data_IF_629596910031
#
_entry.id   IF_629596910031
#
_cell.length_a   1.000
_cell.length_b   1.000
_cell.length_c   1.000
_cell.angle_alpha   90.00
_cell.angle_beta   90.00
_cell.angle_gamma   90.00
#
_symmetry.space_group_name_H-M   'P 1'
#
loop_
_entity.id
_entity.type
_entity.pdbx_description
1 polymer ?
#
# COMPACT_ATOMS: atom_id res chain seq x y z
N UNK A 1 -21.74 -32.77 -15.42
CA UNK A 1 -21.07 -33.51 -16.58
C UNK A 1 -20.22 -32.57 -16.92
N UNK A 2 -18.83 -32.64 -17.58
CA UNK A 2 -17.98 -32.42 -18.06
C UNK A 2 -17.76 -32.39 -19.47
N UNK A 3 -18.36 -31.93 -20.77
CA UNK A 3 -18.66 -32.02 -21.93
C UNK A 3 -16.53 -31.93 -22.17
N UNK A 4 -16.32 -33.23 -22.68
CA UNK A 4 -14.58 -32.94 -23.75
C UNK A 4 -14.68 -32.65 -24.47
N UNK A 5 -14.74 -31.00 -25.12
CA UNK A 5 -14.88 -30.80 -25.97
C UNK A 5 -13.28 -30.81 -26.54
N UNK A 6 -12.80 -31.19 -27.23
CA UNK A 6 -11.47 -30.82 -27.69
C UNK A 6 -11.33 -30.04 -28.81
N UNK A 7 -11.15 -28.49 -28.55
CA UNK A 7 -10.94 -27.92 -29.44
C UNK A 7 -9.72 -28.09 -29.69
N UNK A 8 -9.30 -28.40 -31.01
CA UNK A 8 -8.26 -28.88 -32.09
C UNK A 8 -7.12 -27.57 -31.70
N UNK A 9 -7.11 -26.60 -30.43
CA UNK A 9 -6.02 -25.60 -30.57
C UNK A 9 -4.98 -26.22 -30.05
N UNK A 10 -3.95 -26.83 -30.19
CA UNK A 10 -3.12 -26.95 -29.31
C UNK A 10 -2.51 -25.46 -28.44
N UNK A 11 -2.77 -25.14 -26.72
CA UNK A 11 -1.90 -23.92 -26.63
C UNK A 11 -0.41 -24.38 -25.81
N UNK A 12 0.00 -25.28 -26.92
CA UNK A 12 1.79 -25.35 -27.24
C UNK A 12 2.35 -24.74 -28.32
N UNK A 13 3.18 -24.37 -27.75
CA UNK A 13 4.29 -24.31 -28.97
C UNK A 13 4.53 -25.58 -29.92
N UNK A 14 4.55 -25.70 -30.99
CA UNK A 14 5.04 -26.65 -31.85
C UNK A 14 6.89 -27.17 -31.72
N UNK A 15 6.70 -28.79 -31.84
CA UNK A 15 8.32 -28.54 -31.47
C UNK A 15 9.31 -28.02 -33.36
N UNK A 16 10.17 -27.27 -32.74
CA UNK A 16 10.58 -27.11 -33.58
C UNK A 16 10.52 -25.24 -34.14
N UNK A 17 9.18 -24.76 -33.58
CA UNK A 17 8.77 -23.31 -33.74
C UNK A 17 9.96 -22.40 -32.77
N UNK A 18 10.48 -21.78 -33.84
CA UNK A 18 11.18 -20.70 -33.50
C UNK A 18 10.43 -19.68 -33.63
N UNK A 19 10.05 -18.62 -32.22
CA UNK A 19 9.93 -17.34 -31.82
C UNK A 19 10.20 -16.24 -32.52
N UNK A 20 9.93 -15.22 -33.66
CA UNK A 20 10.09 -14.23 -34.63
C UNK A 20 11.41 -13.22 -33.50
N UNK A 21 11.47 -13.61 -32.08
CA UNK A 21 12.22 -12.39 -30.98
C UNK A 21 13.54 -13.34 -30.59
N UNK A 22 13.77 -14.73 -31.06
CA UNK A 22 14.57 -15.23 -30.91
C UNK A 22 16.07 -14.64 -30.89
N UNK A 23 16.85 -14.59 -30.37
CA UNK A 23 17.95 -13.92 -30.31
C UNK A 23 17.93 -12.55 -30.20
N UNK A 24 17.14 -12.14 -30.35
CA UNK A 24 17.25 -10.39 -30.78
C UNK A 24 17.46 -9.47 -29.30
N UNK A 25 17.71 -10.15 -28.13
CA UNK A 25 18.04 -9.73 -26.86
C UNK A 25 18.82 -8.74 -27.19
N UNK A 26 17.95 -7.28 -26.58
CA UNK A 26 19.38 -5.72 -26.67
C UNK A 26 19.25 -5.41 -28.33
N UNK A 27 18.27 -6.09 -29.17
CA UNK A 27 18.02 -5.24 -30.39
C UNK A 27 16.76 -4.52 -30.49
N UNK A 28 15.92 -5.05 -29.97
CA UNK A 28 14.22 -5.08 -30.15
C UNK A 28 13.72 -4.16 -28.63
N UNK A 29 14.45 -4.21 -27.38
CA UNK A 29 13.83 -4.34 -26.47
C UNK A 29 14.60 -3.40 -25.30
N UNK A 30 14.74 -2.36 -24.56
CA UNK A 30 15.35 -1.95 -23.44
C UNK A 30 15.76 -3.26 -22.80
N UNK A 31 16.92 -3.41 -22.15
CA UNK A 31 17.30 -4.61 -21.91
C UNK A 31 17.67 -4.07 -20.08
N UNK A 32 18.13 -4.93 -19.18
CA UNK A 32 18.74 -4.50 -17.82
C UNK A 32 19.56 -3.15 -17.51
N UNK A 33 20.50 -3.27 -19.13
CA UNK A 33 21.86 -2.32 -18.70
C UNK A 33 20.93 -0.97 -19.19
N UNK A 34 20.12 -0.94 -20.18
CA UNK A 34 19.45 -0.24 -21.14
C UNK A 34 18.29 1.33 -19.52
N UNK A 35 18.34 0.25 -18.86
CA UNK A 35 17.68 1.23 -17.50
C UNK A 35 18.38 2.08 -16.80
N UNK A 36 18.36 3.39 -17.15
CA UNK A 36 19.58 4.36 -16.32
C UNK A 36 18.51 4.31 -14.75
N UNK A 37 19.27 4.38 -13.59
CA UNK A 37 18.83 4.26 -12.31
C UNK A 37 18.10 5.64 -12.26
N UNK A 38 16.70 5.28 -11.58
CA UNK A 38 16.03 6.45 -10.99
C UNK A 38 16.67 7.61 -9.81
N UNK A 39 16.81 8.82 -10.16
CA UNK A 39 17.62 9.50 -8.83
C UNK A 39 16.47 9.20 -7.49
N UNK A 40 17.20 9.43 -6.66
CA UNK A 40 17.18 9.49 -5.11
C UNK A 40 16.31 10.59 -5.16
N UNK A 41 15.23 10.56 -4.44
CA UNK A 41 14.19 11.72 -4.23
C UNK A 41 13.43 11.79 -5.44
N UNK A 42 13.38 11.13 -6.12
CA UNK A 42 12.07 11.15 -7.06
C UNK A 42 11.00 10.83 -7.15
N UNK A 43 10.12 11.10 -7.49
CA UNK A 43 8.64 11.32 -7.35
C UNK A 43 7.90 10.13 -8.08
N UNK A 44 6.88 9.50 -7.98
CA UNK A 44 5.93 8.85 -9.07
C UNK A 44 4.76 8.10 -8.38
N UNK A 45 3.65 8.43 -8.94
CA UNK A 45 2.73 7.83 -8.90
C UNK A 45 2.15 6.68 -9.35
N UNK A 46 1.89 5.41 -8.27
CA UNK A 46 1.43 4.23 -8.74
C UNK A 46 0.24 3.39 -7.62
N UNK A 47 -0.52 3.07 -8.16
CA UNK A 47 -2.25 2.66 -7.46
C UNK A 47 -2.41 3.56 -6.71
N UNK A 48 -2.59 5.05 -6.79
CA UNK A 48 -2.88 6.11 -6.15
C UNK A 48 -2.77 6.61 -5.05
N UNK A 49 -1.36 6.29 -4.66
CA UNK A 49 -0.07 6.31 -3.66
C UNK A 49 0.75 7.24 -4.51
N UNK A 50 1.19 7.80 -4.02
CA UNK A 50 2.60 8.67 -4.00
C UNK A 50 3.59 8.09 -3.16
N UNK A 51 4.96 7.64 -3.91
CA UNK A 51 6.21 7.00 -3.49
C UNK A 51 6.96 8.31 -4.13
N UNK A 52 7.95 7.86 -3.16
CA UNK A 52 9.75 8.85 -3.17
C UNK A 52 10.66 7.69 -3.37
N UNK A 53 11.99 7.63 -4.08
CA UNK A 53 13.01 6.92 -4.42
C UNK A 53 13.94 7.36 -3.32
N UNK A 54 14.42 6.33 -2.35
CA UNK A 54 15.07 6.33 -1.34
C UNK A 54 16.32 5.33 -1.92
N UNK A 55 17.08 5.39 -0.64
CA UNK A 55 18.86 4.70 -0.79
C UNK A 55 18.37 3.44 -0.81
N UNK A 56 17.35 2.82 0.09
CA UNK A 56 16.98 1.56 -0.09
C UNK A 56 15.87 0.91 -0.68
N UNK A 57 15.34 1.78 -1.88
CA UNK A 57 14.04 1.30 -2.72
C UNK A 57 12.88 2.88 -2.80
N UNK A 58 11.95 1.93 -2.91
CA UNK A 58 10.80 3.05 -3.54
C UNK A 58 9.81 2.66 -2.31
N UNK A 59 9.66 4.11 -1.72
CA UNK A 59 8.72 3.65 -0.14
C UNK A 59 7.34 4.88 -0.44
N UNK A 60 6.33 4.74 0.53
CA UNK A 60 5.15 5.49 0.64
C UNK A 60 6.11 6.78 0.93
N UNK A 61 5.64 7.87 -0.05
CA UNK A 61 5.49 9.40 0.15
C UNK A 61 4.88 9.99 1.46
N UNK A 62 4.30 9.70 2.21
CA UNK A 62 2.96 9.85 3.23
C UNK A 62 4.01 9.47 4.42
N UNK A 63 4.33 7.97 4.12
CA UNK A 63 5.02 7.52 4.96
C UNK A 63 6.36 8.08 5.38
N UNK A 64 6.90 8.79 4.11
CA UNK A 64 8.49 9.44 4.35
C UNK A 64 7.99 11.08 5.02
N UNK A 65 7.17 11.46 4.71
CA UNK A 65 6.66 12.83 4.68
C UNK A 65 6.44 12.73 6.50
N UNK A 66 5.74 12.08 7.19
CA UNK A 66 5.01 11.76 8.28
C UNK A 66 6.63 11.64 9.17
N UNK A 67 7.18 10.38 8.91
CA UNK A 67 8.98 10.29 9.62
C UNK A 67 9.84 11.54 9.79
N UNK A 68 10.11 12.35 8.59
CA UNK A 68 10.56 13.53 8.75
C UNK A 68 10.02 14.38 9.50
N UNK A 69 8.29 14.44 9.31
CA UNK A 69 7.79 15.66 10.39
C UNK A 69 8.33 15.52 12.28
N UNK A 70 8.59 13.93 12.17
CA UNK A 70 7.87 13.75 14.00
C UNK A 70 9.21 12.76 14.07
N UNK A 71 10.37 12.81 13.54
CA UNK A 71 11.88 12.49 13.36
C UNK A 71 11.52 10.55 14.54
N UNK A 72 10.66 10.09 13.67
CA UNK A 72 10.16 8.52 14.00
C UNK A 72 10.48 7.72 13.18
N UNK A 73 10.54 6.63 13.22
CA UNK A 73 10.34 5.12 12.22
C UNK A 73 9.45 4.72 12.09
N UNK A 74 8.55 4.60 11.41
CA UNK A 74 7.00 3.39 11.80
C UNK A 74 7.46 2.12 11.12
N UNK A 75 6.93 1.37 12.11
CA UNK A 75 6.86 -0.01 12.04
C UNK A 75 5.60 -0.31 11.10
N UNK A 76 6.20 -1.97 10.88
CA UNK A 76 5.14 -2.60 9.59
C UNK A 76 3.31 -2.59 9.93
N UNK A 77 3.12 -2.48 10.92
CA UNK A 77 1.89 -2.88 11.58
C UNK A 77 1.41 -0.95 11.09
N UNK A 78 2.11 -0.16 11.55
CA UNK A 78 1.77 1.05 11.34
C UNK A 78 1.34 1.74 9.73
N UNK A 79 0.94 2.67 9.78
CA UNK A 79 0.18 3.19 8.49
C UNK A 79 0.05 4.66 8.90
N UNK A 80 -0.03 5.71 7.61
CA UNK A 80 -0.28 7.11 7.54
C UNK A 80 -1.90 6.99 7.27
N UNK A 81 -2.93 7.87 7.70
CA UNK A 81 -4.13 8.09 7.42
C UNK A 81 -4.46 9.67 7.20
N UNK A 82 -5.07 10.07 6.04
CA UNK A 82 -5.10 11.66 5.74
C UNK A 82 -6.10 12.07 6.42
N UNK A 83 -6.20 12.82 7.28
CA UNK A 83 -7.71 13.29 7.95
C UNK A 83 -8.63 14.12 7.22
N UNK A 84 -8.22 14.85 5.75
CA UNK A 84 -9.37 15.11 4.80
C UNK A 84 -9.74 14.42 3.96
N UNK A 85 -8.98 13.30 3.87
CA UNK A 85 -9.16 12.09 2.78
C UNK A 85 -9.01 12.31 1.39
N UNK A 86 -7.73 13.48 1.45
CA UNK A 86 -7.19 13.45 0.27
C UNK A 86 -5.96 12.80 0.13
N UNK A 87 -5.18 11.93 -0.47
CA UNK A 87 -4.42 11.22 -0.25
C UNK A 87 -3.29 11.89 -1.21
N UNK A 88 -2.89 13.57 -1.70
CA UNK A 88 -2.35 14.03 -2.07
C UNK A 88 -2.17 15.26 -0.81
N UNK A 89 -2.67 15.75 0.19
CA UNK A 89 -2.53 16.25 1.08
C UNK A 89 -1.15 16.14 1.92
N UNK A 90 -0.43 16.05 1.89
CA UNK A 90 0.78 15.62 2.87
C UNK A 90 1.58 16.46 4.19
N UNK A 91 -0.05 17.73 4.53
CA UNK A 91 0.75 18.77 5.25
C UNK A 91 0.54 17.90 6.57
N UNK A 92 1.85 18.35 7.65
CA UNK A 92 1.66 17.64 9.05
C UNK A 92 0.45 17.37 9.59
N UNK A 93 -0.56 18.81 9.97
CA UNK A 93 -2.11 18.58 10.30
C UNK A 93 -2.92 17.65 10.02
N UNK A 94 -2.73 17.58 8.60
CA UNK A 94 -3.46 16.05 7.74
C UNK A 94 -3.14 14.70 7.97
N UNK A 95 -1.77 14.62 8.49
CA UNK A 95 -1.35 13.09 8.79
C UNK A 95 -1.34 12.28 9.55
N UNK A 96 -1.87 11.66 10.16
CA UNK A 96 -1.77 10.89 11.30
C UNK A 96 -1.62 9.58 11.32
N UNK A 97 -0.91 9.03 12.65
CA UNK A 97 -0.18 7.47 12.59
C UNK A 97 -1.59 6.83 13.15
N UNK A 98 -1.82 5.76 12.16
CA UNK A 98 -2.86 4.63 12.80
C UNK A 98 -2.06 3.63 12.68
N UNK A 99 -3.02 2.34 13.48
CA UNK A 99 -2.14 1.05 12.75
C UNK A 99 -3.17 0.16 11.81
N UNK A 100 -2.96 -0.93 11.45
CA UNK A 100 -3.74 -2.22 10.32
C UNK A 100 -5.28 -2.23 11.13
N UNK A 101 -4.98 -2.62 12.20
CA UNK A 101 -6.46 -2.82 13.29
C UNK A 101 -7.43 -1.77 13.65
N UNK A 102 -6.75 -0.28 13.34
CA UNK A 102 -7.70 0.63 13.62
C UNK A 102 -8.24 1.07 12.46
N UNK A 103 -6.79 1.11 11.17
CA UNK A 103 -8.07 1.26 10.04
C UNK A 103 -9.31 0.18 9.73
N UNK A 104 -8.86 -0.96 9.89
CA UNK A 104 -10.06 -1.88 9.40
C UNK A 104 -11.16 -1.89 10.58
N UNK A 105 -11.29 -0.96 11.41
CA UNK A 105 -12.20 -1.13 12.40
C UNK A 105 -12.98 0.28 12.00
N UNK A 106 -12.08 1.54 11.94
CA UNK A 106 -12.86 2.93 11.11
C UNK A 106 -13.66 2.52 9.80
N UNK A 107 -12.99 1.58 9.02
CA UNK A 107 -13.88 1.29 7.52
C UNK A 107 -15.09 0.40 8.32
N UNK A 108 -15.03 -0.45 9.18
CA UNK A 108 -16.11 -1.36 9.46
C UNK A 108 -17.29 -0.55 9.98
N UNK A 109 -17.05 0.51 10.96
CA UNK A 109 -17.69 1.47 11.80
C UNK A 109 -18.27 2.50 10.64
N UNK A 110 -17.80 2.87 10.06
CA UNK A 110 -18.21 3.76 9.04
C UNK A 110 -17.46 5.32 9.32
N UNK A 111 -16.70 5.15 9.88
CA UNK A 111 -15.84 6.29 10.33
C UNK A 111 -15.00 7.22 9.32
N UNK A 112 -15.32 7.10 8.04
CA UNK A 112 -14.74 7.86 7.25
C UNK A 112 -15.28 9.21 6.21
N UNK A 113 -15.04 10.42 7.21
CA UNK A 113 -15.55 11.61 6.51
C UNK A 113 -15.21 12.14 5.86
N UNK A 114 -15.73 13.14 4.87
CA UNK A 114 -14.61 14.27 4.09
C UNK A 114 -14.20 15.57 4.86
N UNK A 115 -14.36 15.83 6.43
CA UNK A 115 -14.06 16.30 7.67
C UNK A 115 -13.04 15.71 8.13
N UNK A 116 -11.57 16.63 8.48
CA UNK A 116 -10.64 16.05 9.74
C UNK A 116 -10.98 16.25 10.61
N UNK A 117 -11.68 16.89 11.64
CA UNK A 117 -12.14 17.04 12.63
C UNK A 117 -12.88 15.77 12.55
N UNK A 118 -13.85 15.43 12.54
CA UNK A 118 -14.85 13.94 12.29
C UNK A 118 -14.02 12.72 12.30
N UNK A 119 -12.98 13.01 11.30
CA UNK A 119 -12.24 11.34 10.93
C UNK A 119 -11.42 11.25 12.42
N UNK A 120 -10.49 12.34 13.16
CA UNK A 120 -9.67 12.94 14.23
C UNK A 120 -10.58 11.96 15.56
N UNK A 121 -11.83 12.65 15.67
CA UNK A 121 -12.83 11.63 16.72
C UNK A 121 -13.26 10.50 16.29
N UNK A 122 -13.67 9.97 14.86
CA UNK A 122 -13.76 8.86 15.00
C UNK A 122 -12.38 7.24 15.05
N UNK A 123 -11.41 7.86 14.57
CA UNK A 123 -10.02 7.08 15.34
C UNK A 123 -10.09 7.20 16.66
N UNK A 124 -10.53 8.45 17.25
CA UNK A 124 -10.47 8.54 18.75
C UNK A 124 -11.32 7.49 19.34
N UNK A 125 -13.01 7.37 19.32
CA UNK A 125 -13.76 6.11 19.24
C UNK A 125 -13.75 5.20 19.00
N UNK A 126 -12.48 4.49 17.95
CA UNK A 126 -12.08 2.83 17.76
C UNK A 126 -10.75 2.76 18.76
N UNK A 127 -10.13 4.07 18.68
CA UNK A 127 -9.11 3.69 19.88
C UNK A 127 -9.74 3.46 21.38
N UNK A 128 -10.69 3.91 21.89
CA UNK A 128 -11.50 3.39 23.20
C UNK A 128 -12.13 2.42 23.02
N UNK A 129 -13.16 2.31 21.70
CA UNK A 129 -13.36 1.00 21.58
C UNK A 129 -12.42 -0.40 21.71
N UNK A 130 -11.46 -0.73 20.89
CA UNK A 130 -10.22 -1.30 20.92
C UNK A 130 -10.05 -1.36 22.64
N UNK A 131 -9.47 -0.38 23.44
CA UNK A 131 -8.86 -0.10 24.27
C UNK A 131 -10.06 -1.31 25.33
N UNK A 132 -10.99 -0.89 25.35
CA UNK A 132 -12.20 -1.93 26.49
C UNK A 132 -12.39 -2.77 26.15
N UNK A 133 -12.29 -2.96 25.11
CA UNK A 133 -12.30 -5.05 24.36
C UNK A 133 -10.68 -5.54 25.28
N UNK A 134 -9.76 -4.89 24.80
CA UNK A 134 -8.70 -5.43 25.44
C UNK A 134 -8.36 -6.02 27.18
N UNK A 135 -8.92 -4.71 27.58
CA UNK A 135 -9.44 -4.71 29.57
C UNK A 135 -10.08 -5.87 29.28
N UNK A 136 -11.32 -5.45 28.88
CA UNK A 136 -12.56 -7.48 29.19
C UNK A 136 -11.97 -8.24 28.92
N UNK A 137 -10.86 -8.54 27.79
CA UNK A 137 -10.46 -9.83 27.70
C UNK A 137 -9.56 -10.01 28.66
N UNK A 138 -8.78 -9.13 29.51
CA UNK A 138 -8.03 -9.56 30.33
C UNK A 138 -8.39 -9.71 31.97
N UNK A 139 -9.71 -9.04 31.55
CA UNK A 139 -10.41 -9.03 33.40
C UNK A 139 -11.13 -10.71 32.99
N UNK A 140 -10.92 -11.22 31.61
CA UNK A 140 -12.13 -12.44 31.71
C UNK A 140 -10.84 -13.94 32.19
N UNK A 141 -9.51 -13.40 31.87
CA UNK A 141 -8.68 -14.22 31.69
C UNK A 141 -8.16 -14.77 33.11
N UNK A 142 -7.90 -13.63 34.66
CA UNK A 142 -7.96 -13.75 35.55
C UNK A 142 -8.96 -14.09 36.38
N UNK A 143 -10.15 -14.16 35.87
CA UNK A 143 -11.13 -15.14 36.43
C UNK A 143 -11.06 -16.58 36.08
#
# INVERSE_FOLDING_TARGET
MHHKLKSGYNNYFKPGMIPWNTGTKGLMKANSGSRKPVPIGSKYMKYGKALIKTDTGWKQYSRYVYEKYHDCKLNSNERIYFLDGNNRNFSKKNLTKVTKQEIARIHHEGYFFNNPELNKAGINIVRLKMKVREIDANDRKDK
#
